data_IF_615950038371
#
_entry.id   IF_615950038371
#
_cell.length_a   1.000
_cell.length_b   1.000
_cell.length_c   1.000
_cell.angle_alpha   90.00
_cell.angle_beta   90.00
_cell.angle_gamma   90.00
#
_symmetry.space_group_name_H-M   'P 1'
#
loop_
_entity.id
_entity.type
_entity.pdbx_description
1 polymer ?
#
# COMPACT_ATOMS: atom_id res chain seq x y z
N UNK A 1 0.37 6.89 0.52
CA UNK A 1 0.11 5.30 -0.17
C UNK A 1 1.58 4.98 -0.87
N UNK A 2 2.35 3.54 -0.98
CA UNK A 2 3.70 2.81 -1.72
C UNK A 2 2.86 2.18 -3.12
N UNK A 3 2.90 2.40 -3.64
CA UNK A 3 2.87 1.64 -5.06
C UNK A 3 3.59 1.08 -5.49
N UNK A 4 4.53 0.55 -4.62
CA UNK A 4 5.91 -0.61 -4.67
C UNK A 4 5.49 -1.95 -5.51
N UNK A 5 5.79 -2.67 -6.86
CA UNK A 5 5.14 -3.27 -7.15
C UNK A 5 4.76 -4.96 -6.26
N UNK A 6 5.38 -5.05 -5.36
CA UNK A 6 5.19 -6.16 -4.42
C UNK A 6 3.63 -5.59 -3.33
N UNK A 7 3.15 -4.26 -3.34
CA UNK A 7 1.86 -3.70 -2.79
C UNK A 7 0.76 -4.49 -3.11
N UNK A 8 -0.34 -4.50 -2.58
CA UNK A 8 -1.48 -5.07 -2.80
C UNK A 8 -2.24 -3.98 -3.71
N UNK A 9 -2.41 -3.43 -3.57
CA UNK A 9 -2.17 -2.23 -5.51
C UNK A 9 -0.52 -1.51 -5.57
N UNK A 10 0.16 -2.03 -6.24
CA UNK A 10 1.31 -2.33 -6.98
C UNK A 10 0.97 -1.99 -8.18
N UNK A 11 2.11 -0.97 -8.73
CA UNK A 11 2.47 -0.53 -9.99
C UNK A 11 3.37 -2.02 -10.56
N UNK A 12 4.39 -1.20 -11.83
CA UNK A 12 5.14 -2.07 -12.64
C UNK A 12 6.30 -0.99 -12.81
N UNK A 13 6.27 -0.39 -11.09
CA UNK A 13 7.71 0.44 -11.21
C UNK A 13 7.73 1.23 -9.95
N UNK A 14 8.23 2.05 -9.35
CA UNK A 14 7.87 3.03 -8.05
C UNK A 14 6.97 3.78 -8.57
N UNK A 15 6.18 4.17 -7.23
CA UNK A 15 5.16 5.30 -7.24
C UNK A 15 4.13 5.00 -5.97
N UNK A 16 3.97 6.53 -6.07
CA UNK A 16 3.06 7.05 -4.29
C UNK A 16 1.76 7.78 -4.92
N UNK A 17 1.24 7.79 -3.83
CA UNK A 17 0.28 8.75 -3.80
C UNK A 17 -0.27 9.63 -1.94
N UNK A 18 -0.39 10.29 -2.16
CA UNK A 18 -0.61 11.75 -1.04
C UNK A 18 -2.15 11.58 -1.14
N UNK A 19 -2.92 11.69 0.10
CA UNK A 19 -4.48 12.17 0.37
C UNK A 19 -4.26 12.97 1.39
N UNK A 20 -5.34 13.83 1.29
CA UNK A 20 -5.96 14.78 2.66
C UNK A 20 -7.04 15.50 2.08
N UNK A 21 -7.91 15.90 3.10
CA UNK A 21 -8.64 16.52 2.91
C UNK A 21 -8.88 18.25 3.11
N UNK A 22 -7.29 18.49 3.96
CA UNK A 22 -6.81 19.62 4.29
C UNK A 22 -6.52 20.41 2.23
N UNK A 23 -7.18 21.12 2.06
CA UNK A 23 -6.78 21.83 0.85
C UNK A 23 -5.97 22.34 0.59
N UNK A 24 -5.28 23.42 1.98
CA UNK A 24 -4.25 24.04 1.82
C UNK A 24 -2.90 23.26 1.72
N UNK A 25 -3.12 21.93 2.77
CA UNK A 25 -1.99 20.58 2.67
C UNK A 25 -1.86 20.10 1.42
N UNK A 26 -2.80 19.82 0.39
CA UNK A 26 -2.88 19.26 -0.86
C UNK A 26 -2.78 19.88 -2.00
N UNK A 27 -2.58 21.85 -1.89
CA UNK A 27 -2.43 22.81 -2.95
C UNK A 27 -0.77 22.52 -2.86
N UNK A 28 -0.26 22.68 -1.50
CA UNK A 28 1.39 22.60 -1.26
C UNK A 28 1.96 21.56 -1.79
N UNK A 29 1.33 20.28 -1.27
CA UNK A 29 2.10 18.89 -1.88
C UNK A 29 2.02 19.00 -3.76
N UNK A 30 0.92 19.32 -3.97
CA UNK A 30 0.71 19.78 -5.76
C UNK A 30 2.11 20.14 -6.45
N UNK A 31 1.90 21.58 -5.47
CA UNK A 31 3.13 22.34 -6.22
C UNK A 31 4.60 21.84 -5.70
N UNK A 32 4.69 21.15 -4.42
CA UNK A 32 6.25 20.68 -3.97
C UNK A 32 6.53 19.25 -4.93
N UNK A 33 5.35 18.94 -5.52
CA UNK A 33 6.29 17.42 -6.47
C UNK A 33 6.42 17.58 -7.74
N UNK A 34 6.19 19.29 -8.24
CA UNK A 34 6.52 19.76 -9.16
C UNK A 34 7.49 21.00 -9.13
N UNK A 35 8.60 20.49 -8.40
CA UNK A 35 9.59 21.86 -8.54
C UNK A 35 9.29 22.85 -8.06
N UNK A 36 8.11 22.93 -7.00
CA UNK A 36 7.39 23.97 -6.58
C UNK A 36 6.76 25.16 -6.93
N UNK A 37 6.54 24.56 -8.25
CA UNK A 37 6.14 25.34 -9.22
C UNK A 37 4.23 25.87 -8.58
N UNK A 38 4.51 26.83 -8.66
CA UNK A 38 3.04 27.76 -8.65
C UNK A 38 2.07 28.00 -9.78
N UNK A 39 2.50 28.40 -10.76
CA UNK A 39 2.77 28.89 -11.96
C UNK A 39 3.81 28.43 -12.89
N UNK A 40 3.87 28.66 -14.16
CA UNK A 40 4.68 27.54 -15.53
C UNK A 40 5.82 28.59 -15.03
N UNK A 41 7.16 27.88 -14.75
CA UNK A 41 8.54 28.70 -14.84
C UNK A 41 7.96 29.72 -13.74
N UNK A 42 7.63 29.46 -12.48
CA UNK A 42 7.27 30.11 -11.12
C UNK A 42 7.32 29.64 -9.96
N UNK A 43 8.54 29.34 -9.31
CA UNK A 43 8.68 28.38 -8.10
C UNK A 43 8.07 29.42 -7.10
N UNK A 44 7.69 29.07 -6.02
CA UNK A 44 7.22 30.11 -4.61
C UNK A 44 8.35 29.26 -3.52
N UNK A 45 8.69 28.20 -4.13
CA UNK A 45 9.50 27.23 -2.57
C UNK A 45 10.08 26.07 -3.23
N UNK A 46 11.70 25.75 -2.71
CA UNK A 46 11.79 24.96 -2.94
C UNK A 46 11.21 23.29 -2.84
N UNK A 47 11.03 22.73 -4.24
CA UNK A 47 10.06 21.32 -4.41
C UNK A 47 11.46 20.35 -4.95
N UNK A 48 10.67 19.41 -4.92
CA UNK A 48 11.19 18.53 -5.58
C UNK A 48 10.61 18.30 -7.33
N UNK A 49 11.24 16.80 -8.37
CA UNK A 49 10.52 16.13 -9.03
C UNK A 49 10.07 15.07 -8.39
N UNK A 50 8.68 14.44 -8.28
CA UNK A 50 8.29 13.50 -7.36
C UNK A 50 7.00 12.99 -8.26
N UNK A 51 7.27 12.62 -9.29
CA UNK A 51 5.53 12.72 -10.13
C UNK A 51 5.26 10.88 -10.03
N UNK A 52 3.82 10.45 -10.23
CA UNK A 52 3.83 9.44 -10.75
C UNK A 52 3.79 9.50 -12.23
N UNK A 53 4.58 8.20 -12.82
CA UNK A 53 4.23 8.36 -14.70
C UNK A 53 2.49 7.96 -15.07
N UNK A 54 2.64 8.43 -16.15
CA UNK A 54 1.12 8.35 -16.50
C UNK A 54 0.80 7.16 -16.84
N UNK A 55 2.07 5.99 -17.54
CA UNK A 55 2.20 4.79 -17.49
C UNK A 55 2.11 4.22 -16.47
N UNK A 56 2.40 4.20 -15.54
CA UNK A 56 2.09 3.69 -13.69
C UNK A 56 0.68 4.00 -13.40
N UNK A 57 0.51 5.37 -13.69
CA UNK A 57 -1.03 5.81 -13.22
C UNK A 57 -1.99 4.82 -14.15
N UNK A 58 -2.21 4.76 -15.23
CA UNK A 58 -2.81 3.75 -16.37
C UNK A 58 -2.62 2.10 -15.90
N UNK A 59 -1.73 1.41 -15.18
CA UNK A 59 -1.38 0.27 -14.38
C UNK A 59 -2.11 0.08 -13.52
N UNK A 60 -2.41 1.08 -12.64
CA UNK A 60 -3.01 1.17 -11.08
C UNK A 60 -4.44 1.51 -11.17
N UNK A 61 -4.71 2.33 -12.38
CA UNK A 61 -6.44 2.34 -12.63
C UNK A 61 -6.92 1.09 -13.09
N UNK A 62 -6.38 0.74 -14.07
CA UNK A 62 -6.68 -1.29 -14.38
C UNK A 62 -6.94 -1.77 -12.98
N UNK A 63 -5.88 -1.95 -12.13
CA UNK A 63 -5.44 -2.85 -11.08
C UNK A 63 -6.66 -2.51 -9.60
N UNK A 64 -6.92 -1.71 -10.01
CA UNK A 64 -7.70 -0.80 -8.72
C UNK A 64 -8.99 -1.37 -8.74
N UNK A 65 -9.81 -1.46 -9.84
CA UNK A 65 -11.08 -2.19 -10.12
C UNK A 65 -10.93 -3.63 -9.35
N UNK A 66 -10.04 -4.36 -9.16
CA UNK A 66 -9.86 -5.34 -8.85
C UNK A 66 -9.22 -5.32 -7.54
N UNK A 67 -9.21 -4.62 -7.00
CA UNK A 67 -8.36 -4.85 -5.27
C UNK A 67 -9.23 -5.38 -4.77
N UNK A 68 -10.43 -5.04 -4.44
CA UNK A 68 -11.38 -5.41 -3.55
C UNK A 68 -11.89 -7.55 -3.54
N UNK A 69 -11.69 -7.89 -4.47
CA UNK A 69 -11.75 -9.14 -5.11
C UNK A 69 -10.37 -9.93 -5.01
N UNK A 70 -9.51 -9.04 -4.90
CA UNK A 70 -8.03 -10.01 -4.66
C UNK A 70 -7.67 -9.87 -2.74
N UNK A 71 -8.47 -8.67 -2.59
CA UNK A 71 -8.27 -8.80 -0.69
C UNK A 71 -9.10 -9.76 -0.42
N UNK A 72 -10.49 -10.21 -0.91
CA UNK A 72 -10.45 -11.10 -0.47
C UNK A 72 -10.47 -12.42 -0.66
N UNK A 73 -9.98 -12.33 -1.87
CA UNK A 73 -9.21 -13.63 -2.34
C UNK A 73 -7.84 -13.94 -1.02
N UNK A 74 -7.24 -13.24 -1.05
CA UNK A 74 -6.30 -13.27 0.10
C UNK A 74 -6.80 -13.10 1.80
N UNK A 75 -7.72 -12.81 2.04
CA UNK A 75 -8.54 -12.98 3.12
C UNK A 75 -9.28 -14.96 3.02
N UNK A 76 -9.60 -15.45 2.35
CA UNK A 76 -9.36 -16.54 2.16
C UNK A 76 -8.51 -18.02 2.10
N UNK A 77 -7.43 -17.22 1.59
CA UNK A 77 -6.06 -18.33 1.63
C UNK A 77 -5.63 -17.90 3.37
N UNK A 78 -5.49 -16.76 3.75
CA UNK A 78 -5.81 -16.63 5.61
C UNK A 78 -6.28 -17.40 6.42
N UNK A 79 -7.54 -17.73 6.07
CA UNK A 79 -8.95 -18.61 7.02
C UNK A 79 -8.28 -20.12 6.97
N UNK A 80 -7.65 -20.40 5.37
CA UNK A 80 -7.16 -21.54 5.41
C UNK A 80 -5.99 -22.06 6.29
N UNK A 81 -5.15 -20.88 5.99
CA UNK A 81 -3.52 -20.98 6.94
C UNK A 81 -4.04 -20.98 8.37
N UNK A 82 -4.70 -20.38 8.57
CA UNK A 82 -5.22 -20.29 10.45
C UNK A 82 -5.76 -21.40 10.95
N UNK A 83 -6.51 -22.42 10.08
CA UNK A 83 -7.00 -23.30 10.20
C UNK A 83 -6.31 -24.63 10.41
N UNK A 84 -5.15 -24.37 9.26
CA UNK A 84 -4.37 -25.21 8.99
C UNK A 84 -3.10 -25.54 10.08
N UNK A 85 -3.10 -24.32 11.09
CA UNK A 85 -2.08 -23.87 11.75
C UNK A 85 -2.47 -23.81 13.14
N UNK A 86 -3.29 -24.32 13.67
CA UNK A 86 -4.21 -24.05 14.65
C UNK A 86 -3.96 -24.91 15.79
N UNK A 87 -3.54 -25.99 15.79
CA UNK A 87 -2.61 -26.83 16.28
C UNK A 87 -1.03 -26.85 16.58
N UNK A 88 -1.18 -26.07 16.00
CA UNK A 88 0.75 -25.96 16.26
C UNK A 88 0.99 -24.98 16.94
N UNK A 89 1.07 -25.72 18.40
CA UNK A 89 1.60 -24.89 19.77
C UNK A 89 2.87 -24.12 19.44
N UNK A 90 3.81 -24.23 18.60
CA UNK A 90 5.10 -23.19 18.38
C UNK A 90 4.93 -22.30 17.67
N UNK A 91 3.73 -22.36 16.73
CA UNK A 91 3.15 -21.11 15.69
C UNK A 91 2.04 -19.95 16.23
N UNK A 92 2.49 -18.84 16.23
CA UNK A 92 1.22 -17.81 16.43
C UNK A 92 1.11 -17.20 15.12
N UNK A 93 -0.33 -17.54 14.66
CA UNK A 93 -0.68 -16.62 13.31
C UNK A 93 -1.45 -15.24 13.92
N UNK A 94 -1.68 -14.23 12.66
CA UNK A 94 -2.15 -12.97 13.02
C UNK A 94 -3.11 -13.08 13.43
N UNK A 95 -3.70 -12.13 14.37
CA UNK A 95 -5.19 -12.04 14.76
C UNK A 95 -5.35 -10.86 14.28
N UNK A 96 -6.85 -10.61 13.51
CA UNK A 96 -7.11 -9.51 13.18
C UNK A 96 -8.41 -8.95 14.13
N UNK A 97 -8.63 -8.14 14.95
CA UNK A 97 -9.14 -7.00 16.15
C UNK A 97 -10.52 -7.31 15.62
N UNK A 98 -11.42 -6.73 16.67
CA UNK A 98 -12.81 -6.34 16.06
C UNK A 98 -12.58 -4.78 15.75
N UNK A 99 -13.47 -4.56 14.90
CA UNK A 99 -13.78 -3.59 13.94
C UNK A 99 -12.58 -3.45 12.96
N UNK A 100 -11.32 -3.65 13.04
CA UNK A 100 -10.50 -3.50 11.39
C UNK A 100 -11.14 -4.66 10.28
N UNK A 101 -10.58 -4.58 9.40
CA UNK A 101 -10.19 -4.94 8.46
C UNK A 101 -9.63 -5.06 7.70
N UNK A 102 -8.50 -6.31 7.57
CA UNK A 102 -7.19 -6.53 6.60
C UNK A 102 -6.97 -7.26 6.14
N UNK A 103 -6.12 -6.09 5.58
CA UNK A 103 -6.09 -6.92 3.75
C UNK A 103 -4.98 -7.52 3.20
N UNK A 104 -4.25 -8.14 4.45
CA UNK A 104 -3.04 -9.09 4.23
C UNK A 104 -2.16 -8.88 3.13
N UNK A 105 -1.07 -7.79 3.59
CA UNK A 105 -0.30 -7.51 2.58
C UNK A 105 1.13 -8.47 2.67
N UNK A 106 0.94 -9.05 3.95
CA UNK A 106 1.62 -9.81 4.16
C UNK A 106 1.44 -10.67 5.64
N UNK A 107 1.31 -12.03 5.80
CA UNK A 107 0.59 -13.06 6.46
C UNK A 107 1.91 -13.36 7.58
N UNK A 108 1.86 -12.94 8.68
CA UNK A 108 3.40 -12.69 9.35
C UNK A 108 2.98 -13.44 10.99
N UNK A 109 3.67 -14.60 10.85
CA UNK A 109 3.77 -15.80 11.57
C UNK A 109 4.63 -15.07 13.10
N UNK A 110 4.10 -15.39 14.37
CA UNK A 110 5.54 -15.62 15.41
C UNK A 110 5.78 -16.89 15.70
N UNK A 111 7.38 -17.08 15.82
CA UNK A 111 7.60 -18.72 16.31
C UNK A 111 8.51 -18.29 17.48
N UNK A 112 9.05 -19.52 18.06
CA UNK A 112 9.57 -19.24 19.18
C UNK A 112 11.31 -18.81 19.15
N UNK A 113 11.70 -19.75 17.66
CA UNK A 113 13.18 -19.89 17.29
C UNK A 113 12.71 -19.28 15.84
N UNK A 114 12.90 -18.33 15.06
CA UNK A 114 13.00 -18.11 13.67
C UNK A 114 13.88 -18.75 12.91
N UNK A 115 15.07 -18.70 13.69
CA UNK A 115 16.46 -18.93 12.64
C UNK A 115 16.37 -20.38 12.50
N UNK A 116 15.96 -21.17 13.31
CA UNK A 116 16.34 -22.81 13.44
C UNK A 116 14.60 -23.77 12.15
N UNK A 117 14.15 -22.83 11.55
CA UNK A 117 13.01 -22.90 10.52
C UNK A 117 13.66 -22.74 9.29
#
# INVERSE_FOLDING_TARGET
FSFFPSKNLGAYGDGGMVVSNDEKFASRVRRLRVHGFRQRNYSSEVGYNSRLDTLQAAILNVKLKHLDSWTEARRERVHIYNEALKDCAQVKTPVERNHNYHIFHQYTLRVEDRQRL
#
